data_IF_592356742644
#
_entry.id   IF_592356742644
#
_cell.length_a   1.000
_cell.length_b   1.000
_cell.length_c   1.000
_cell.angle_alpha   90.00
_cell.angle_beta   90.00
_cell.angle_gamma   90.00
#
_symmetry.space_group_name_H-M   'P 1'
#
loop_
_entity.id
_entity.type
_entity.pdbx_description
1 polymer ?
#
# COMPACT_ATOMS: atom_id res chain seq x y z
N UNK A 1 -5.02 31.61 1.08
CA UNK A 1 -5.99 31.14 2.25
C UNK A 1 -5.83 29.61 1.64
N UNK A 2 -5.89 28.53 2.73
CA UNK A 2 -6.15 27.05 1.72
C UNK A 2 -7.47 26.32 2.74
N UNK A 3 -8.49 26.34 1.63
CA UNK A 3 -9.85 25.29 2.08
C UNK A 3 -10.10 23.44 2.01
N UNK A 4 -9.06 23.60 3.09
CA UNK A 4 -8.47 22.23 3.07
C UNK A 4 -10.04 21.36 3.50
N UNK A 5 -10.72 21.58 4.10
CA UNK A 5 -12.26 21.10 3.79
C UNK A 5 -12.53 20.78 2.77
N UNK A 6 -12.68 22.00 1.48
CA UNK A 6 -13.46 21.95 0.35
C UNK A 6 -12.47 20.84 -0.29
N UNK A 7 -11.28 21.00 -0.22
CA UNK A 7 -10.59 19.74 -1.41
C UNK A 7 -10.45 18.25 -0.72
N UNK A 8 -11.25 18.12 0.52
CA UNK A 8 -11.63 16.59 1.58
C UNK A 8 -12.76 16.43 0.84
N UNK A 9 -13.48 17.39 0.81
CA UNK A 9 -15.17 17.05 0.30
C UNK A 9 -15.31 16.76 -1.01
N UNK A 10 -14.75 17.42 -2.13
CA UNK A 10 -14.31 17.26 -3.57
C UNK A 10 -13.57 15.81 -3.56
N UNK A 11 -12.69 15.53 -3.19
CA UNK A 11 -12.04 14.01 -2.97
C UNK A 11 -12.95 13.11 -2.23
N UNK A 12 -13.70 13.19 -1.60
CA UNK A 12 -14.83 12.27 -0.88
C UNK A 12 -15.85 11.97 -2.05
N UNK A 13 -16.94 13.02 -2.57
CA UNK A 13 -17.67 13.17 -3.57
C UNK A 13 -16.59 12.22 -4.99
N UNK A 14 -15.40 12.57 -5.68
CA UNK A 14 -15.39 11.81 -6.79
C UNK A 14 -15.11 10.15 -6.14
N UNK A 15 -14.76 9.81 -5.02
CA UNK A 15 -14.57 8.58 -4.46
C UNK A 15 -15.99 8.10 -4.60
N UNK A 16 -16.89 8.29 -4.20
CA UNK A 16 -18.31 8.06 -3.98
C UNK A 16 -18.99 7.79 -5.16
N UNK A 17 -18.68 8.99 -6.44
CA UNK A 17 -19.28 8.60 -7.83
C UNK A 17 -18.05 7.63 -8.28
N UNK A 18 -17.20 7.04 -8.22
CA UNK A 18 -16.41 6.14 -8.81
C UNK A 18 -16.62 4.95 -8.14
N UNK A 19 -17.01 4.90 -6.49
CA UNK A 19 -17.23 3.70 -6.63
C UNK A 19 -18.21 2.55 -6.97
N UNK A 20 -19.24 3.03 -7.39
CA UNK A 20 -20.53 1.89 -8.05
C UNK A 20 -19.97 0.93 -9.67
N UNK A 21 -18.48 1.49 -9.96
CA UNK A 21 -18.27 1.06 -11.29
C UNK A 21 -16.88 0.41 -10.35
N UNK A 22 -16.39 0.55 -9.34
CA UNK A 22 -15.51 -0.10 -8.77
C UNK A 22 -15.64 -1.49 -8.18
N UNK A 23 -16.80 -1.24 -7.58
CA UNK A 23 -17.43 -2.61 -7.10
C UNK A 23 -18.28 -3.20 -7.55
N UNK A 24 -17.95 -3.11 -9.12
CA UNK A 24 -18.03 -4.29 -10.09
C UNK A 24 -17.64 -5.47 -10.01
N UNK A 25 -18.11 -6.74 -10.23
CA UNK A 25 -17.16 -7.66 -10.46
C UNK A 25 -16.30 -8.13 -11.71
N UNK A 26 -16.07 -7.33 -12.71
CA UNK A 26 -15.24 -7.20 -13.86
C UNK A 26 -14.64 -5.93 -13.98
N UNK A 27 -14.61 -5.23 -12.54
CA UNK A 27 -13.51 -4.27 -12.48
C UNK A 27 -11.85 -4.48 -12.50
N UNK A 28 -10.95 -4.90 -13.37
CA UNK A 28 -9.79 -4.92 -13.63
C UNK A 28 -9.28 -4.22 -12.82
N UNK A 29 -9.38 -2.76 -13.03
CA UNK A 29 -8.16 -1.44 -12.46
C UNK A 29 -8.89 -0.64 -12.54
N UNK A 30 -8.42 0.36 -11.77
CA UNK A 30 -9.10 1.63 -11.58
C UNK A 30 -7.72 2.62 -10.92
N UNK A 31 -7.67 3.89 -11.72
CA UNK A 31 -6.68 5.11 -11.07
C UNK A 31 -7.39 6.27 -11.18
N UNK A 32 -8.14 7.17 -10.24
CA UNK A 32 -8.12 8.35 -9.57
C UNK A 32 -10.02 8.88 -10.51
N UNK A 33 -9.89 9.06 -11.85
CA UNK A 33 -11.19 8.78 -12.45
C UNK A 33 -11.24 8.14 -13.94
N UNK A 34 -10.46 6.74 -13.92
CA UNK A 34 -10.36 6.01 -14.61
C UNK A 34 -10.74 4.74 -13.95
N UNK A 35 -11.08 3.94 -15.07
CA UNK A 35 -11.74 2.46 -15.12
C UNK A 35 -11.34 1.45 -15.91
N UNK A 36 -11.07 0.52 -15.90
CA UNK A 36 -10.78 -0.88 -16.75
C UNK A 36 -11.53 -2.06 -16.43
N UNK A 37 -12.61 -2.18 -17.43
CA UNK A 37 -13.89 -2.93 -16.93
C UNK A 37 -13.88 -4.04 -18.47
N UNK A 38 -14.20 -5.11 -17.72
CA UNK A 38 -14.67 -6.71 -18.34
C UNK A 38 -15.37 -6.59 -19.69
N UNK A 39 -17.01 -6.01 -19.41
CA UNK A 39 -17.59 -5.72 -19.72
C UNK A 39 -17.98 -3.94 -20.20
N UNK A 40 -18.74 -3.14 -21.33
CA UNK A 40 -19.10 -2.15 -21.41
C UNK A 40 -20.16 -0.99 -20.40
N UNK A 41 -19.93 -0.39 -19.62
CA UNK A 41 -20.74 0.99 -19.29
C UNK A 41 -22.28 1.25 -20.20
N UNK A 42 -23.26 1.09 -19.93
CA UNK A 42 -24.51 1.73 -20.81
C UNK A 42 -24.29 2.93 -21.16
N UNK A 43 -24.34 3.38 -23.23
CA UNK A 43 -24.14 4.51 -23.24
C UNK A 43 -24.82 5.85 -22.79
N UNK A 44 -25.74 5.40 -22.34
CA UNK A 44 -26.03 6.49 -21.12
C UNK A 44 -24.98 7.31 -20.18
N UNK A 45 -23.99 6.78 -19.83
CA UNK A 45 -23.32 6.67 -18.80
C UNK A 45 -21.54 7.52 -19.82
N UNK A 46 -21.59 7.28 -20.85
CA UNK A 46 -20.99 7.51 -22.19
C UNK A 46 -20.72 8.71 -22.37
N UNK A 47 -19.47 9.75 -22.34
CA UNK A 47 -19.48 11.04 -23.69
C UNK A 47 -18.16 11.32 -23.31
N UNK A 48 -17.48 11.67 -24.98
CA UNK A 48 -17.08 12.68 -24.81
C UNK A 48 -16.56 14.00 -24.94
N UNK A 49 -17.61 14.74 -24.50
CA UNK A 49 -17.79 15.98 -24.38
C UNK A 49 -19.02 16.85 -23.09
N UNK A 50 -19.94 15.15 -22.40
CA UNK A 50 -20.53 15.70 -21.53
C UNK A 50 -19.85 15.45 -20.17
N UNK A 51 -20.21 16.65 -19.25
CA UNK A 51 -19.55 16.80 -18.08
C UNK A 51 -20.02 15.89 -16.94
N UNK A 52 -19.29 14.70 -16.23
CA UNK A 52 -19.44 13.76 -15.44
C UNK A 52 -19.60 12.81 -15.73
N UNK A 53 -19.54 12.33 -17.47
CA UNK A 53 -19.76 11.11 -18.28
C UNK A 53 -18.69 10.38 -18.43
N UNK A 54 -18.23 9.47 -18.81
CA UNK A 54 -16.92 8.61 -19.17
C UNK A 54 -16.88 8.58 -20.64
N UNK A 55 -15.48 9.16 -20.70
CA UNK A 55 -15.18 9.15 -22.48
C UNK A 55 -14.27 7.76 -22.24
N UNK A 56 -14.91 7.15 -23.43
CA UNK A 56 -14.65 5.84 -24.02
C UNK A 56 -13.11 5.84 -24.23
N UNK A 57 -11.94 5.66 -24.03
CA UNK A 57 -10.44 5.97 -24.44
C UNK A 57 -10.19 4.84 -25.49
N UNK A 58 -10.28 3.60 -24.65
CA UNK A 58 -9.74 2.53 -25.33
C UNK A 58 -10.67 1.07 -25.43
N UNK A 59 -10.45 0.49 -26.40
CA UNK A 59 -10.97 -0.97 -26.44
C UNK A 59 -9.81 -1.85 -26.22
N UNK A 60 -9.57 -2.30 -25.27
CA UNK A 60 -8.92 -3.23 -24.62
C UNK A 60 -8.59 -4.87 -24.88
N UNK A 61 -7.77 -5.71 -25.86
CA UNK A 61 -7.47 -6.98 -25.66
C UNK A 61 -7.20 -8.10 -25.10
N UNK A 62 -5.69 -7.04 -23.92
CA UNK A 62 -5.18 -7.64 -22.82
C UNK A 62 -5.05 -6.39 -21.90
N UNK A 63 -4.69 -7.00 -21.02
CA UNK A 63 -4.15 -5.68 -19.68
C UNK A 63 -3.22 -6.83 -19.15
N UNK A 64 -2.52 -6.38 -18.01
CA UNK A 64 -1.20 -7.05 -16.98
C UNK A 64 -1.31 -5.50 -16.12
N UNK A 65 -1.71 -5.81 -14.97
CA UNK A 65 -1.41 -4.99 -13.65
C UNK A 65 -0.89 -5.40 -12.89
N UNK A 66 0.30 -5.24 -12.88
CA UNK A 66 1.55 -5.56 -11.53
C UNK A 66 1.20 -4.68 -10.66
N UNK A 67 1.37 -2.76 -10.49
CA UNK A 67 0.91 -2.53 -9.01
C UNK A 67 0.36 -1.49 -9.36
N UNK A 68 -0.19 -0.66 -8.58
CA UNK A 68 -1.22 1.03 -8.29
C UNK A 68 -0.02 1.59 -9.76
N UNK A 69 -0.66 2.37 -10.50
CA UNK A 69 0.27 2.75 -11.74
C UNK A 69 1.56 2.61 -11.97
N UNK A 70 1.16 0.79 -12.76
CA UNK A 70 2.16 -0.14 -12.99
C UNK A 70 1.46 -0.63 -14.24
N UNK A 71 1.15 -0.63 -15.22
CA UNK A 71 0.20 -1.63 -16.21
C UNK A 71 0.75 -1.31 -17.43
N UNK A 72 0.64 -2.79 -18.36
CA UNK A 72 0.16 -2.36 -19.84
C UNK A 72 -1.11 -2.63 -20.76
N UNK A 73 -1.27 -2.49 -21.09
CA UNK A 73 -2.59 -2.46 -22.31
C UNK A 73 -2.12 -2.90 -23.79
N UNK A 74 -2.40 -4.18 -24.17
CA UNK A 74 -2.61 -4.06 -25.53
C UNK A 74 -4.00 -4.22 -26.11
N UNK A 75 -3.81 -3.13 -26.98
CA UNK A 75 -5.48 -2.41 -27.49
C UNK A 75 -5.66 -2.58 -28.66
N UNK A 76 -6.83 -2.75 -29.16
CA UNK A 76 -6.93 -2.47 -30.75
C UNK A 76 -6.06 -1.67 -31.81
N UNK A 77 -5.89 -1.65 -33.11
CA UNK A 77 -4.59 -1.15 -33.96
C UNK A 77 -3.73 -2.06 -33.52
N UNK A 78 -3.17 -2.92 -32.91
CA UNK A 78 -2.32 -3.61 -32.36
C UNK A 78 -0.91 -2.57 -31.64
N UNK A 79 -1.78 -0.94 -30.86
CA UNK A 79 -0.74 -0.53 -30.46
C UNK A 79 -0.56 -1.15 -28.98
N UNK A 80 0.32 -0.53 -27.68
CA UNK A 80 0.52 -0.64 -26.81
C UNK A 80 0.77 -0.01 -25.90
N UNK A 81 0.03 0.05 -24.77
CA UNK A 81 -0.10 1.53 -23.91
C UNK A 81 0.82 1.05 -22.63
N UNK A 82 2.31 1.37 -22.24
CA UNK A 82 3.20 1.28 -21.21
C UNK A 82 2.63 2.39 -20.23
N UNK A 83 2.54 1.95 -19.05
CA UNK A 83 2.72 3.08 -17.85
C UNK A 83 3.14 2.69 -16.84
N UNK A 84 4.10 2.99 -16.37
CA UNK A 84 5.37 2.95 -15.16
C UNK A 84 5.25 3.57 -14.18
N UNK A 85 5.13 3.94 -12.73
CA UNK A 85 5.46 4.61 -11.70
C UNK A 85 6.71 4.58 -11.13
N UNK A 86 7.53 5.98 -11.51
CA UNK A 86 8.80 5.76 -10.80
C UNK A 86 10.02 6.51 -11.47
N UNK A 87 11.37 6.30 -11.19
CA UNK A 87 12.41 6.85 -11.90
C UNK A 87 12.91 5.40 -12.90
N UNK A 88 12.00 4.38 -13.37
CA UNK A 88 12.57 3.00 -14.18
C UNK A 88 11.29 3.15 -15.22
N UNK A 89 10.22 4.64 -14.93
CA UNK A 89 8.59 4.78 -16.54
C UNK A 89 9.32 4.39 -17.73
N UNK A 90 10.55 4.87 -18.60
CA UNK A 90 10.78 4.82 -19.55
C UNK A 90 12.24 3.86 -20.03
N UNK A 91 12.02 2.56 -18.90
CA UNK A 91 13.15 1.81 -19.14
C UNK A 91 12.07 0.35 -19.29
N UNK A 92 10.74 0.76 -18.88
CA UNK A 92 10.03 -1.00 -18.94
C UNK A 92 9.14 -1.04 -20.28
N UNK A 93 9.23 -2.25 -20.33
CA UNK A 93 8.85 -2.87 -21.56
C UNK A 93 7.40 -3.25 -21.92
N UNK A 94 7.03 -3.94 -22.71
CA UNK A 94 6.26 -4.88 -23.06
C UNK A 94 6.56 -6.20 -22.31
N UNK A 95 7.93 -6.73 -22.86
CA UNK A 95 8.40 -7.99 -22.79
C UNK A 95 8.99 -7.86 -20.60
N UNK A 96 9.15 -6.67 -20.43
CA UNK A 96 9.40 -6.90 -18.93
C UNK A 96 8.31 -7.27 -18.19
N UNK A 97 7.00 -6.71 -18.61
CA UNK A 97 5.63 -6.91 -17.80
C UNK A 97 5.27 -8.88 -18.05
N UNK A 98 5.54 -8.49 -19.31
CA UNK A 98 5.40 -10.46 -19.41
C UNK A 98 6.43 -11.33 -18.36
N UNK A 99 7.86 -11.31 -18.58
CA UNK A 99 8.82 -11.60 -17.70
C UNK A 99 8.23 -11.26 -16.19
N UNK A 100 7.57 -10.47 -15.75
CA UNK A 100 7.48 -10.08 -14.43
C UNK A 100 6.23 -10.82 -13.96
N UNK A 101 5.46 -10.99 -14.60
CA UNK A 101 4.32 -11.61 -14.56
C UNK A 101 4.16 -13.55 -14.53
N UNK A 102 5.27 -13.54 -15.64
CA UNK A 102 6.20 -15.20 -15.30
C UNK A 102 6.53 -15.33 -13.84
N UNK A 103 7.51 -14.70 -13.61
CA UNK A 103 8.24 -14.70 -12.57
C UNK A 103 8.18 -13.21 -11.54
N UNK A 104 7.58 -13.43 -10.44
CA UNK A 104 7.03 -11.95 -9.53
C UNK A 104 8.42 -12.21 -8.60
N UNK A 105 9.81 -12.65 -8.85
CA UNK A 105 10.81 -12.48 -7.98
C UNK A 105 11.90 -11.68 -8.78
N UNK A 106 11.77 -11.56 -9.68
CA UNK A 106 12.82 -11.18 -11.19
C UNK A 106 13.31 -9.53 -10.41
N UNK A 107 14.47 -9.28 -10.52
CA UNK A 107 15.03 -8.16 -10.18
C UNK A 107 15.83 -7.93 -10.56
N UNK A 108 15.87 -7.24 -11.67
CA UNK A 108 16.85 -6.54 -12.75
C UNK A 108 17.72 -5.07 -12.06
N UNK A 109 19.10 -4.85 -11.94
CA UNK A 109 19.99 -3.60 -11.90
C UNK A 109 19.92 -2.92 -13.62
N UNK A 110 19.48 -1.76 -13.39
CA UNK A 110 19.43 -0.91 -14.55
C UNK A 110 19.71 0.62 -14.63
N UNK A 111 20.82 1.16 -14.78
CA UNK A 111 21.52 2.12 -14.66
C UNK A 111 20.62 3.27 -14.76
N UNK A 112 20.68 4.24 -14.65
CA UNK A 112 19.78 5.77 -15.21
C UNK A 112 20.51 7.06 -14.98
N UNK A 113 19.86 7.83 -14.96
CA UNK A 113 20.14 9.64 -15.08
C UNK A 113 18.95 10.47 -13.99
N UNK A 114 19.27 10.48 -13.14
CA UNK A 114 18.47 11.44 -11.82
C UNK A 114 18.74 12.82 -12.66
N UNK A 115 17.81 13.52 -13.31
CA UNK A 115 18.07 15.00 -13.48
C UNK A 115 17.35 15.38 -12.51
N UNK A 116 17.98 16.63 -12.10
CA UNK A 116 17.16 17.90 -11.07
C UNK A 116 17.64 17.21 -9.56
N UNK A 117 18.74 16.75 -9.72
CA UNK A 117 19.18 16.00 -8.40
C UNK A 117 19.54 17.21 -7.31
N UNK A 118 18.73 17.41 -6.66
CA UNK A 118 19.36 18.22 -5.27
C UNK A 118 20.15 18.42 -4.36
N UNK A 119 20.88 19.16 -4.37
CA UNK A 119 22.19 18.62 -3.64
C UNK A 119 21.99 19.68 -2.49
N UNK A 120 21.21 19.45 -1.34
CA UNK A 120 20.81 20.30 -0.16
C UNK A 120 21.46 20.77 0.45
N UNK A 121 22.73 20.31 0.68
CA UNK A 121 23.97 21.05 1.68
C UNK A 121 24.62 22.09 0.86
N UNK A 122 24.81 22.03 -0.70
CA UNK A 122 25.14 23.30 -1.20
C UNK A 122 24.23 24.16 -2.00
N UNK A 123 22.89 23.68 -1.68
CA UNK A 123 21.61 24.18 -3.09
C UNK A 123 21.79 24.02 -4.43
N UNK A 124 22.98 23.20 -4.78
CA UNK A 124 23.00 23.02 -6.05
C UNK A 124 21.81 21.72 -6.72
N UNK A 125 21.92 22.04 -8.21
CA UNK A 125 21.17 21.19 -9.15
C UNK A 125 21.42 20.50 -10.14
N UNK A 126 21.80 18.83 -9.90
CA UNK A 126 22.89 18.56 -10.67
C UNK A 126 21.54 17.01 -11.48
N UNK A 127 22.73 17.05 -12.37
CA UNK A 127 22.33 15.09 -12.90
C UNK A 127 23.02 14.33 -12.43
N UNK A 128 22.37 13.03 -11.82
CA UNK A 128 23.50 12.16 -11.02
C UNK A 128 23.00 10.80 -11.78
N UNK A 129 24.07 9.56 -12.13
CA UNK A 129 24.27 8.69 -12.50
C UNK A 129 23.64 7.84 -11.27
N UNK A 130 22.45 6.65 -11.48
CA UNK A 130 22.11 6.34 -10.58
C UNK A 130 21.36 4.76 -10.72
N UNK A 131 21.95 3.94 -10.30
CA UNK A 131 21.71 2.34 -10.23
C UNK A 131 20.16 2.25 -9.52
N UNK A 132 19.02 1.64 -10.77
CA UNK A 132 17.75 1.02 -10.27
C UNK A 132 17.72 -0.58 -9.76
N UNK A 133 16.79 -0.90 -9.02
CA UNK A 133 16.45 -2.02 -8.96
C UNK A 133 15.28 -1.62 -9.49
N UNK A 134 14.80 -2.54 -10.08
CA UNK A 134 13.82 -3.25 -11.16
C UNK A 134 12.92 -4.39 -11.26
N UNK A 135 12.10 -4.30 -10.26
CA UNK A 135 11.38 -5.43 -10.06
C UNK A 135 9.57 -5.06 -9.38
N UNK A 136 9.08 -6.00 -9.03
CA UNK A 136 7.98 -5.62 -8.00
C UNK A 136 8.75 -5.75 -6.91
N UNK A 137 8.46 -4.20 -5.82
CA UNK A 137 8.66 -4.44 -4.82
C UNK A 137 7.47 -4.56 -3.45
N UNK A 138 7.47 -6.07 -2.86
CA UNK A 138 6.65 -6.07 -1.63
C UNK A 138 6.06 -5.28 -1.03
N UNK A 139 4.37 -5.23 -1.26
CA UNK A 139 3.84 -4.03 -1.31
C UNK A 139 3.68 -4.51 0.54
N UNK A 140 3.72 -3.01 1.51
CA UNK A 140 3.81 -2.47 2.79
C UNK A 140 2.34 -2.45 3.07
N UNK A 141 1.82 -2.85 1.69
CA UNK A 141 0.12 -2.30 2.05
C UNK A 141 -1.15 -3.35 1.85
N UNK A 142 -0.86 -4.62 0.88
CA UNK A 142 -1.47 -5.37 0.38
C UNK A 142 -0.60 -6.67 0.30
N UNK A 143 -1.43 -8.01 0.74
CA UNK A 143 -0.75 -9.18 0.26
C UNK A 143 -1.48 -9.95 -0.76
N UNK A 144 -0.22 -10.38 -1.47
CA UNK A 144 -0.40 -11.62 -2.55
C UNK A 144 -1.58 -12.58 -2.81
N UNK A 145 -2.50 -12.81 -2.67
CA UNK A 145 -3.47 -13.69 -2.81
C UNK A 145 -3.06 -14.86 -4.49
N UNK A 146 -3.35 -16.03 -4.04
CA UNK A 146 -2.72 -17.15 -5.13
C UNK A 146 -3.75 -17.90 -5.01
N UNK A 147 -4.04 -18.27 -6.64
CA UNK A 147 -5.04 -20.13 -6.31
C UNK A 147 -4.36 -21.15 -5.93
N UNK A 148 -4.92 -22.32 -5.64
CA UNK A 148 -4.56 -23.62 -5.62
C UNK A 148 -3.11 -24.66 -6.63
N UNK A 149 -3.41 -23.53 -7.85
CA UNK A 149 -1.76 -23.72 -8.38
C UNK A 149 -0.62 -22.50 -8.34
N UNK A 150 -1.01 -22.08 -7.76
CA UNK A 150 -0.13 -21.04 -7.61
C UNK A 150 0.06 -19.56 -7.86
N UNK A 151 -0.86 -19.63 -8.94
CA UNK A 151 -1.20 -18.41 -9.86
C UNK A 151 -1.80 -17.63 -8.97
N UNK A 152 -1.15 -16.23 -8.92
CA UNK A 152 -1.55 -15.13 -8.62
C UNK A 152 -2.47 -14.23 -9.32
N UNK A 153 -3.67 -14.22 -8.73
CA UNK A 153 -5.41 -13.83 -8.88
C UNK A 153 -5.48 -12.30 -8.18
N UNK A 154 -4.98 -11.82 -7.09
CA UNK A 154 -5.66 -10.59 -6.21
C UNK A 154 -4.55 -10.56 -5.60
N UNK A 155 -4.83 -9.16 -4.91
CA UNK A 155 -3.94 -8.74 -3.60
C UNK A 155 -5.51 -8.30 -2.81
N UNK A 156 -5.29 -9.01 -1.33
CA UNK A 156 -6.01 -8.49 -0.17
C UNK A 156 -4.98 -7.43 0.75
N UNK A 157 -5.95 -6.35 1.88
CA UNK A 157 -5.55 -5.43 2.28
C UNK A 157 -4.69 -6.18 3.54
N UNK A 158 -3.31 -5.28 4.26
CA UNK A 158 -2.98 -5.96 5.43
C UNK A 158 -3.57 -5.01 6.32
N UNK A 159 -4.13 -5.69 7.40
CA UNK A 159 -4.91 -5.42 8.42
C UNK A 159 -4.03 -5.24 9.54
N UNK A 160 -3.94 -4.04 9.81
CA UNK A 160 -2.84 -3.48 11.09
C UNK A 160 -3.90 -3.65 12.51
N UNK A 161 -3.91 -4.86 12.83
CA UNK A 161 -5.06 -5.27 14.54
C UNK A 161 -3.87 -4.78 15.86
N UNK A 162 -2.61 -4.65 15.61
CA UNK A 162 -1.93 -3.41 16.87
C UNK A 162 -0.74 -2.76 15.91
N UNK A 163 -0.44 -1.80 16.89
CA UNK A 163 0.36 -1.13 16.92
C UNK A 163 2.20 -1.50 16.69
N UNK A 164 2.39 -2.62 17.95
CA UNK A 164 3.17 -3.29 18.78
C UNK A 164 3.45 -4.41 17.22
N UNK A 165 2.87 -5.02 16.45
CA UNK A 165 2.89 -5.62 15.42
C UNK A 165 3.72 -5.51 14.59
N UNK A 166 4.51 -6.82 13.92
CA UNK A 166 5.56 -6.34 12.67
C UNK A 166 4.46 -5.88 11.40
N UNK A 167 3.20 -6.13 11.33
CA UNK A 167 2.71 -5.50 10.21
C UNK A 167 2.34 -3.86 10.55
N UNK A 168 2.31 -3.47 11.50
CA UNK A 168 2.32 -1.81 11.98
C UNK A 168 3.59 -1.21 10.88
N UNK A 169 2.81 -0.83 10.19
CA UNK A 169 3.77 -0.01 8.93
C UNK A 169 4.40 0.97 9.68
N UNK A 170 5.39 1.52 8.60
CA UNK A 170 6.77 2.80 8.84
C UNK A 170 6.00 3.90 9.48
N UNK A 171 5.03 4.33 9.02
CA UNK A 171 4.12 5.51 9.34
C UNK A 171 3.99 5.23 11.18
N UNK A 172 3.43 4.71 11.65
CA UNK A 172 3.21 4.26 13.29
C UNK A 172 4.49 3.86 13.54
N UNK A 173 5.08 3.47 13.07
CA UNK A 173 6.85 3.28 13.63
C UNK A 173 7.69 4.77 14.07
N UNK A 174 7.03 5.70 13.48
CA UNK A 174 7.33 7.09 13.84
C UNK A 174 7.15 7.67 14.77
N UNK A 175 5.19 7.42 15.31
CA UNK A 175 4.39 7.72 16.30
C UNK A 175 4.93 7.01 16.90
N UNK A 176 5.35 5.66 17.15
CA UNK A 176 5.62 4.80 18.41
C UNK A 176 7.25 5.26 18.81
N UNK A 177 7.68 5.66 17.73
CA UNK A 177 9.37 6.45 18.12
C UNK A 177 9.12 7.75 18.73
N UNK A 178 8.10 8.37 18.46
CA UNK A 178 7.88 10.20 19.00
C UNK A 178 6.96 9.41 20.57
N UNK A 179 6.18 8.67 20.67
CA UNK A 179 5.77 8.33 21.70
C UNK A 179 6.82 8.05 22.91
N UNK A 180 7.82 7.10 22.17
CA UNK A 180 8.46 6.50 23.14
C UNK A 180 9.96 7.96 23.50
N UNK A 181 10.36 9.17 22.53
CA UNK A 181 10.46 9.98 22.50
C UNK A 181 10.10 10.80 24.13
N UNK A 182 8.57 10.93 23.89
CA UNK A 182 8.18 11.74 24.88
C UNK A 182 7.86 11.35 26.08
N UNK A 183 7.69 9.83 25.96
CA UNK A 183 8.31 8.92 27.61
C UNK A 183 9.51 9.34 28.40
N UNK A 184 10.39 8.80 27.68
CA UNK A 184 11.70 9.10 28.13
C UNK A 184 11.89 10.76 28.67
N UNK A 185 11.38 11.97 27.45
CA UNK A 185 11.49 13.30 28.30
C UNK A 185 10.80 13.08 29.44
N UNK A 186 9.50 12.28 29.68
CA UNK A 186 8.47 12.64 30.95
C UNK A 186 9.53 12.66 31.56
N UNK A 187 9.77 10.90 32.03
CA UNK A 187 10.80 10.34 32.97
C UNK A 187 11.93 10.96 33.60
N UNK A 188 12.40 11.91 32.63
CA UNK A 188 13.99 12.64 32.69
C UNK A 188 13.79 13.81 33.59
N UNK A 189 12.28 14.68 33.84
CA UNK A 189 12.19 15.44 34.75
C UNK A 189 12.18 14.97 36.23
N UNK A 190 12.36 14.21 36.83
CA UNK A 190 12.17 13.87 38.15
C UNK A 190 13.76 13.18 38.56
N UNK A 191 14.58 13.89 39.02
CA UNK A 191 15.46 13.32 39.92
C UNK A 191 16.78 12.58 39.46
N UNK A 192 17.55 13.16 39.08
CA UNK A 192 18.93 12.84 38.82
C UNK A 192 19.10 12.45 40.22
N UNK A 193 19.74 11.11 40.22
CA UNK A 193 21.17 10.33 40.82
C UNK A 193 21.33 8.93 40.49
N UNK A 194 22.92 9.38 40.44
CA UNK A 194 23.42 8.18 40.02
C UNK A 194 23.46 6.81 40.39
N UNK A 195 23.73 5.65 39.76
CA UNK A 195 24.38 4.12 40.02
C UNK A 195 24.15 3.44 39.60
N UNK A 196 25.79 3.33 38.84
CA UNK A 196 25.92 2.36 38.09
C UNK A 196 25.93 0.51 38.34
N UNK A 197 24.86 -0.10 37.40
CA UNK A 197 25.97 -1.99 37.21
C UNK A 197 25.05 -2.42 36.43
N UNK A 198 25.73 -3.60 35.90
CA UNK A 198 25.88 -4.06 34.54
C UNK A 198 23.99 -5.54 34.99
N UNK A 199 23.53 -5.96 33.51
CA UNK A 199 22.49 -6.62 33.53
C UNK A 199 23.05 -8.16 34.15
N UNK A 200 22.42 -8.82 34.85
CA UNK A 200 21.74 -10.04 35.39
C UNK A 200 20.65 -10.68 35.41
N UNK A 201 20.74 -12.00 34.62
CA UNK A 201 19.38 -12.87 34.34
C UNK A 201 18.81 -13.02 35.50
N UNK A 202 17.77 -13.49 36.09
CA UNK A 202 17.08 -14.24 37.01
C UNK A 202 16.79 -15.22 36.45
N UNK A 203 16.63 -16.45 37.08
CA UNK A 203 15.87 -17.72 36.79
C UNK A 203 14.49 -17.56 38.05
N UNK A 204 13.37 -17.86 37.84
CA UNK A 204 12.29 -18.27 38.50
C UNK A 204 11.84 -20.18 38.96
N UNK A 205 11.70 -20.33 40.29
CA UNK A 205 11.41 -21.44 40.61
C UNK A 205 10.67 -21.06 42.01
N UNK A 206 9.42 -21.76 41.92
CA UNK A 206 8.83 -22.67 43.31
C UNK A 206 8.81 -21.73 44.52
N UNK A 207 8.13 -22.08 45.05
CA UNK A 207 6.51 -22.35 45.38
C UNK A 207 5.57 -21.73 46.46
N UNK A 208 4.37 -22.17 46.65
CA UNK A 208 3.15 -23.48 46.93
C UNK A 208 2.48 -22.92 45.93
N UNK A 209 0.72 -23.18 46.33
CA UNK A 209 -0.06 -24.46 46.93
C UNK A 209 -0.19 -23.85 48.24
N UNK A 210 -1.59 -23.76 48.69
CA UNK A 210 -2.73 -24.39 48.79
C UNK A 210 -4.13 -24.23 49.47
N UNK A 211 -5.27 -23.88 49.27
CA UNK A 211 -6.41 -24.63 48.87
C UNK A 211 -7.51 -24.08 48.68
N UNK A 212 -8.44 -24.38 47.05
CA UNK A 212 -9.18 -25.34 47.16
C UNK A 212 -10.78 -25.87 47.84
N UNK A 213 -11.60 -25.20 47.07
CA UNK A 213 -12.99 -25.64 46.96
C UNK A 213 -14.02 -25.58 45.63
N UNK A 214 -14.85 -26.48 45.60
CA UNK A 214 -15.64 -26.69 44.71
C UNK A 214 -17.19 -26.01 44.46
N UNK A 215 -17.32 -25.21 43.40
CA UNK A 215 -18.72 -25.06 43.40
C UNK A 215 -19.26 -24.59 42.08
N UNK A 216 -20.00 -25.34 40.81
CA UNK A 216 -20.77 -24.51 39.29
C UNK A 216 -21.92 -24.16 40.22
N UNK A 217 -22.43 -22.89 40.06
CA UNK A 217 -23.55 -23.43 38.97
C UNK A 217 -23.71 -22.13 37.43
N UNK A 218 -24.47 -21.60 36.68
CA UNK A 218 -24.80 -21.42 35.98
C UNK A 218 -24.96 -19.61 36.25
N UNK A 219 -24.86 -19.08 35.05
CA UNK A 219 -25.30 -17.59 34.87
C UNK A 219 -26.44 -17.52 33.69
N UNK A 220 -27.68 -16.76 33.89
CA UNK A 220 -28.85 -17.03 33.23
C UNK A 220 -29.04 -16.04 31.83
N UNK A 221 -29.70 -16.37 30.66
CA UNK A 221 -30.29 -14.72 30.00
C UNK A 221 -31.59 -14.58 31.05
N UNK A 222 -31.66 -13.13 30.73
CA UNK A 222 -33.21 -12.79 30.06
C UNK A 222 -32.63 -11.74 29.08
N UNK A 223 -33.25 -11.34 28.36
CA UNK A 223 -34.48 -11.48 27.56
C UNK A 223 -35.65 -9.88 27.60
N UNK A 224 -35.07 -9.06 27.11
CA UNK A 224 -35.99 -8.42 26.45
C UNK A 224 -35.94 -8.37 24.97
#
# INVERSE_FOLDING_TARGET
MSAVQLAAAITACARIHMYPYISRPDCYYTDTDSIVLGSPLPDDLISSIELGKFKLEYHVQRGIFLAPKSYMLDIEDDRQIIKHKGPAKDLVTSEWFKKQLADLSLMGQIPTLANFRIEWKKLQIGKKDMLIKLGLPQSHKRKNVYDSNNVWIDTQPIDVIDIGSQDANTIFKYELLKKNEESVSQSTTEGQKTTTLKPTFYKTKDKAKKDNDNSSPYRPKPDE
#
